data_IF_116692433862
#
_entry.id   IF_116692433862
#
_cell.length_a   1.000
_cell.length_b   1.000
_cell.length_c   1.000
_cell.angle_alpha   90.00
_cell.angle_beta   90.00
_cell.angle_gamma   90.00
#
_symmetry.space_group_name_H-M   'P 1'
#
loop_
_entity.id
_entity.type
_entity.pdbx_description
1 polymer ?
#
# COMPACT_ATOMS: atom_id res chain seq x y z
N UNK A 1 -1.46 -4.54 -29.83
CA UNK A 1 -0.27 -4.59 -29.28
C UNK A 1 -0.11 -3.53 -28.32
N UNK A 2 -0.01 -3.81 -26.87
CA UNK A 2 0.15 -3.75 -25.76
C UNK A 2 0.12 -1.75 -25.78
N UNK A 3 -1.02 -0.85 -25.18
CA UNK A 3 -0.78 0.05 -24.68
C UNK A 3 0.02 0.99 -23.81
N UNK A 4 0.71 1.18 -24.59
CA UNK A 4 2.27 1.97 -24.58
C UNK A 4 1.74 3.30 -23.32
N UNK A 5 1.81 2.95 -22.18
CA UNK A 5 1.88 3.94 -20.74
C UNK A 5 3.18 4.62 -20.92
N UNK A 6 3.68 5.68 -21.16
CA UNK A 6 4.67 7.01 -21.15
C UNK A 6 4.36 8.09 -21.39
N UNK A 7 4.13 9.25 -19.95
CA UNK A 7 5.39 9.03 -19.03
C UNK A 7 5.08 9.54 -17.68
N UNK A 8 5.55 9.04 -16.74
CA UNK A 8 4.75 8.97 -15.26
C UNK A 8 5.95 9.78 -14.53
N UNK A 9 5.90 11.17 -14.96
CA UNK A 9 5.81 12.41 -13.67
C UNK A 9 4.39 11.87 -12.47
N UNK A 10 3.68 11.65 -12.66
CA UNK A 10 2.49 10.56 -12.34
C UNK A 10 2.50 9.78 -11.80
N UNK A 11 2.19 9.76 -10.04
CA UNK A 11 2.41 9.13 -9.28
C UNK A 11 1.21 7.74 -9.55
N UNK A 12 1.32 6.69 -9.54
CA UNK A 12 0.60 5.28 -10.35
C UNK A 12 0.28 4.26 -9.43
N UNK A 13 -1.08 4.90 -8.94
CA UNK A 13 -1.81 4.45 -7.47
C UNK A 13 -2.40 3.55 -7.64
N UNK A 14 -2.41 2.56 -8.82
CA UNK A 14 -2.72 1.12 -8.65
C UNK A 14 -1.44 0.74 -8.86
N UNK A 15 -0.55 0.87 -9.61
CA UNK A 15 0.62 -0.08 -8.98
C UNK A 15 1.13 -0.13 -7.23
N UNK A 16 1.26 1.00 -6.73
CA UNK A 16 1.13 1.15 -5.47
C UNK A 16 0.21 0.58 -4.47
N UNK A 17 -1.22 0.77 -5.27
CA UNK A 17 -2.36 -0.19 -4.30
C UNK A 17 -1.73 -1.71 -4.14
N UNK A 18 -1.20 -2.48 -5.62
CA UNK A 18 -1.11 -3.49 -5.54
C UNK A 18 0.24 -4.14 -4.72
N UNK A 19 1.72 -3.69 -4.57
CA UNK A 19 2.42 -3.04 -4.14
C UNK A 19 2.13 -3.40 -2.48
N UNK A 20 1.06 -2.55 -2.00
CA UNK A 20 0.71 -2.20 -0.48
C UNK A 20 -0.25 -3.85 -0.77
N UNK A 21 -0.66 -4.56 -1.02
CA UNK A 21 -1.66 -5.74 -0.90
C UNK A 21 -1.03 -6.87 -1.12
N UNK A 22 0.20 -6.37 -1.43
CA UNK A 22 1.77 -7.87 -1.61
C UNK A 22 2.44 -7.60 -0.41
N UNK A 23 2.73 -6.26 -0.10
CA UNK A 23 3.58 -6.24 1.16
C UNK A 23 2.43 -6.58 2.60
N UNK A 24 1.49 -6.30 2.31
CA UNK A 24 0.77 -6.71 3.47
C UNK A 24 0.45 -8.48 3.48
N UNK A 25 0.26 -9.02 2.36
CA UNK A 25 -0.39 -10.06 2.16
C UNK A 25 0.80 -11.44 2.14
N UNK A 26 2.05 -10.85 2.24
CA UNK A 26 3.22 -11.60 2.17
C UNK A 26 3.35 -12.55 3.55
N UNK A 27 3.97 -13.59 3.61
CA UNK A 27 3.99 -14.74 4.87
C UNK A 27 5.16 -13.88 5.66
N UNK A 28 5.17 -13.24 6.65
CA UNK A 28 6.14 -12.23 7.03
C UNK A 28 6.00 -10.97 6.66
N UNK A 29 5.35 -10.03 6.92
CA UNK A 29 5.09 -8.56 6.58
C UNK A 29 6.43 -8.03 6.09
N UNK A 30 6.56 -7.28 5.33
CA UNK A 30 7.70 -6.95 5.02
C UNK A 30 7.49 -5.28 5.19
N UNK A 31 7.50 -5.22 6.70
CA UNK A 31 7.35 -4.03 7.45
C UNK A 31 8.10 -2.73 6.84
N UNK A 32 9.42 -2.96 6.39
CA UNK A 32 10.53 -2.40 5.69
C UNK A 32 9.96 -1.68 4.62
N UNK A 33 8.99 -2.03 3.87
CA UNK A 33 8.17 -2.18 2.33
C UNK A 33 7.29 -1.14 2.62
N UNK A 34 6.16 -1.56 3.84
CA UNK A 34 4.71 -0.71 3.75
C UNK A 34 5.36 0.44 4.37
N UNK A 35 6.52 0.41 5.37
CA UNK A 35 6.67 2.04 5.46
C UNK A 35 7.59 2.62 4.89
N UNK A 36 8.65 1.91 3.34
CA UNK A 36 9.07 2.73 2.45
C UNK A 36 8.01 3.66 1.15
N UNK A 37 6.95 2.69 1.24
CA UNK A 37 5.81 2.94 0.23
C UNK A 37 5.24 4.05 1.25
N UNK A 38 5.10 4.10 2.39
CA UNK A 38 4.40 5.10 3.28
C UNK A 38 4.87 6.51 3.01
N UNK A 39 6.39 6.31 3.38
CA UNK A 39 7.29 7.59 3.36
C UNK A 39 7.36 7.84 2.06
N UNK A 40 7.40 7.37 0.92
CA UNK A 40 7.66 7.69 -0.65
C UNK A 40 6.21 8.19 -1.11
N UNK A 41 5.02 7.32 -0.39
CA UNK A 41 3.73 8.08 -0.87
C UNK A 41 3.23 9.36 0.28
N UNK A 42 3.04 10.55 -0.10
CA UNK A 42 2.52 11.55 0.98
C UNK A 42 1.27 11.03 0.87
N UNK A 43 0.59 12.33 1.79
CA UNK A 43 -1.07 12.07 2.40
C UNK A 43 -1.80 12.38 0.90
N UNK A 44 -1.64 13.10 0.44
CA UNK A 44 -2.80 13.41 -1.05
C UNK A 44 -2.40 11.77 -2.00
N UNK A 45 -1.45 11.51 -2.32
CA UNK A 45 -0.66 9.98 -2.98
C UNK A 45 -1.70 8.80 -2.32
N UNK A 46 -1.77 8.64 -0.68
CA UNK A 46 -2.55 8.05 -0.28
C UNK A 46 -3.99 7.64 -0.11
N UNK A 47 -4.81 9.14 -0.66
CA UNK A 47 -5.97 9.24 -0.82
C UNK A 47 -6.26 8.74 -2.27
N UNK A 48 -5.15 8.95 -3.25
CA UNK A 48 -5.53 8.81 -4.39
C UNK A 48 -5.76 7.08 -4.45
N UNK A 49 -4.38 6.01 -3.70
CA UNK A 49 -4.87 5.47 -3.88
C UNK A 49 -5.81 4.26 -2.97
N UNK A 50 -6.18 5.40 -2.34
CA UNK A 50 -7.40 4.34 -1.44
C UNK A 50 -8.37 4.04 -1.86
N UNK A 51 -8.98 5.10 -3.14
CA UNK A 51 -10.07 4.44 -4.21
C UNK A 51 -9.95 3.32 -4.72
N UNK A 52 -8.86 3.40 -5.95
CA UNK A 52 -8.17 2.07 -6.67
C UNK A 52 -8.14 0.88 -6.17
N UNK A 53 -7.42 1.12 -4.16
CA UNK A 53 -7.42 -0.19 -3.88
C UNK A 53 -8.72 -0.97 -2.76
N UNK A 54 -9.92 -0.18 -2.66
CA UNK A 54 -10.96 0.16 -2.16
C UNK A 54 -11.36 -1.08 -3.37
N UNK A 55 -11.72 -0.13 -3.85
CA UNK A 55 -12.68 -0.66 -5.49
C UNK A 55 -11.93 -2.17 -6.24
N UNK A 56 -10.70 -2.80 -6.31
CA UNK A 56 -9.87 -4.31 -6.51
C UNK A 56 -9.84 -4.91 -5.50
N UNK A 57 -9.76 -4.45 -4.28
CA UNK A 57 -9.39 -5.49 -2.95
C UNK A 57 -10.72 -5.44 -2.20
N UNK A 58 -11.80 -4.69 -2.45
CA UNK A 58 -12.95 -4.59 -1.30
C UNK A 58 -12.34 -3.62 0.31
N UNK A 59 -11.51 -3.55 0.31
CA UNK A 59 -10.48 -3.17 1.71
C UNK A 59 -10.51 -1.96 1.60
N UNK A 60 -10.01 -1.34 3.04
CA UNK A 60 -9.89 0.20 3.30
C UNK A 60 -8.30 -0.04 3.27
N UNK A 61 -7.31 0.70 2.36
CA UNK A 61 -6.52 0.62 2.78
C UNK A 61 -5.36 1.13 3.95
N UNK A 62 -6.20 2.24 4.80
CA UNK A 62 -5.82 2.86 5.65
C UNK A 62 -6.04 2.04 7.13
N UNK A 63 -6.96 1.05 6.95
CA UNK A 63 -7.46 -0.10 7.92
C UNK A 63 -6.33 -0.94 7.82
N UNK A 64 -5.90 -1.46 7.08
CA UNK A 64 -5.03 -2.68 6.30
C UNK A 64 -3.36 -1.89 6.58
N UNK A 65 -3.31 -0.79 6.93
CA UNK A 65 -2.32 -0.08 7.15
C UNK A 65 -2.24 -0.09 8.68
N UNK A 66 -3.01 0.52 8.94
CA UNK A 66 -3.19 0.17 10.75
C UNK A 66 -2.94 -1.49 11.03
N UNK A 67 -3.74 -2.00 11.27
CA UNK A 67 -4.06 -3.27 11.49
C UNK A 67 -2.11 -4.36 11.33
N UNK A 68 -1.76 -3.82 10.22
CA UNK A 68 -0.33 -3.89 10.15
C UNK A 68 1.20 -3.95 11.00
N UNK A 69 0.51 -2.09 10.87
CA UNK A 69 1.71 -1.85 12.14
C UNK A 69 1.00 -2.05 13.76
N UNK A 70 0.08 -2.42 14.05
CA UNK A 70 -0.49 -2.52 14.84
C UNK A 70 -0.14 -3.77 15.82
N UNK A 71 0.08 -4.81 14.75
CA UNK A 71 0.11 -6.26 14.87
C UNK A 71 1.84 -6.31 15.55
N UNK A 72 2.19 -5.93 15.25
CA UNK A 72 3.81 -5.46 15.65
C UNK A 72 4.14 -5.32 17.21
N UNK A 73 3.23 -4.16 17.63
CA UNK A 73 3.30 -3.60 19.25
C UNK A 73 2.63 -4.60 19.88
N UNK A 74 1.91 -5.49 19.55
CA UNK A 74 1.23 -6.85 19.96
C UNK A 74 2.26 -7.69 20.08
N UNK A 75 3.04 -8.24 19.28
CA UNK A 75 4.26 -8.71 18.74
C UNK A 75 5.34 -8.46 19.98
N UNK A 76 5.80 -7.31 20.21
CA UNK A 76 7.13 -6.69 20.41
C UNK A 76 6.34 -6.74 22.56
N UNK A 77 5.18 -6.80 22.55
CA UNK A 77 4.95 -7.06 24.07
C UNK A 77 4.56 -8.34 24.62
N UNK A 78 4.59 -9.37 23.82
CA UNK A 78 5.15 -10.87 24.26
C UNK A 78 6.18 -11.13 24.93
#
# INVERSE_FOLDING_TARGET
MQATIHPSASFDEQRAAESLERAMRGYGTDKQRVIDVLVRCNNAQRQMIRTPYKVRYGKDLEHELKRELSGDLEDVIG
#
